data_IF_073742568145
#
_entry.id   IF_073742568145
#
_cell.length_a   1.000
_cell.length_b   1.000
_cell.length_c   1.000
_cell.angle_alpha   90.00
_cell.angle_beta   90.00
_cell.angle_gamma   90.00
#
_symmetry.space_group_name_H-M   'P 1'
#
loop_
_entity.id
_entity.type
_entity.pdbx_description
1 polymer ?
#
# COMPACT_ATOMS: atom_id res chain seq x y z
N UNK A 1 -28.43 -21.74 19.14
CA UNK A 1 -28.32 -20.78 20.25
C UNK A 1 -27.13 -20.21 20.28
N UNK A 2 -26.53 -19.08 19.37
CA UNK A 2 -26.85 -19.14 18.97
C UNK A 2 -26.18 -18.65 16.97
N UNK A 3 -27.29 -18.98 16.18
CA UNK A 3 -26.54 -18.66 15.10
C UNK A 3 -26.06 -17.55 14.44
N UNK A 4 -25.10 -16.64 14.91
CA UNK A 4 -24.58 -15.82 14.36
C UNK A 4 -23.33 -15.56 13.36
N UNK A 5 -23.74 -14.99 11.94
CA UNK A 5 -22.88 -14.29 10.77
C UNK A 5 -21.38 -14.91 10.49
N UNK A 6 -21.58 -15.21 9.30
CA UNK A 6 -20.70 -15.61 8.36
C UNK A 6 -20.99 -13.83 7.77
N UNK A 7 -20.13 -12.90 8.05
CA UNK A 7 -19.89 -11.71 7.70
C UNK A 7 -19.60 -11.77 5.85
N UNK A 8 -20.16 -11.16 5.22
CA UNK A 8 -20.73 -10.94 3.84
C UNK A 8 -19.02 -10.99 3.15
N UNK A 9 -18.04 -11.16 3.26
CA UNK A 9 -16.49 -11.11 2.78
C UNK A 9 -15.76 -12.44 3.05
N UNK A 10 -16.40 -13.80 3.32
CA UNK A 10 -16.01 -15.00 3.56
C UNK A 10 -15.40 -15.39 2.19
N UNK A 11 -14.95 -15.74 1.47
CA UNK A 11 -14.34 -16.69 0.60
C UNK A 11 -15.02 -18.17 0.68
N UNK A 12 -15.43 -18.43 1.72
CA UNK A 12 -16.31 -19.91 2.36
C UNK A 12 -17.14 -20.11 1.09
N UNK A 13 -18.15 -19.03 0.89
CA UNK A 13 -19.14 -19.03 0.13
C UNK A 13 -18.85 -18.59 -1.28
N UNK A 14 -17.94 -17.95 -1.61
CA UNK A 14 -17.25 -18.06 -3.24
C UNK A 14 -16.49 -18.81 -4.09
N UNK A 15 -16.58 -19.96 -3.32
CA UNK A 15 -15.47 -21.36 -3.91
C UNK A 15 -14.49 -21.47 -3.86
N UNK A 16 -13.59 -20.72 -3.09
CA UNK A 16 -12.18 -20.88 -2.77
C UNK A 16 -12.07 -21.35 -1.50
N UNK A 17 -12.93 -22.36 -1.12
CA UNK A 17 -12.52 -23.57 0.31
C UNK A 17 -11.97 -24.80 -0.72
N UNK A 18 -11.26 -25.46 -0.15
CA UNK A 18 -11.05 -26.71 -0.38
C UNK A 18 -11.15 -27.78 0.81
N UNK A 19 -12.12 -28.73 0.88
CA UNK A 19 -12.04 -30.07 2.41
C UNK A 19 -10.88 -31.35 1.90
N UNK A 20 -9.73 -30.94 2.57
CA UNK A 20 -8.82 -32.29 2.43
C UNK A 20 -9.16 -33.20 3.39
N UNK A 21 -8.74 -34.17 3.29
CA UNK A 21 -8.94 -35.78 4.03
C UNK A 21 -8.01 -36.73 3.65
N UNK A 22 -7.23 -37.75 4.50
CA UNK A 22 -5.95 -38.61 4.27
C UNK A 22 -6.95 -39.66 3.25
N UNK A 23 -6.12 -40.66 2.38
CA UNK A 23 -6.98 -41.62 1.34
C UNK A 23 -7.51 -42.81 2.36
N UNK A 24 -6.69 -42.98 3.72
CA UNK A 24 -7.21 -44.06 4.30
C UNK A 24 -8.56 -43.35 5.52
N UNK A 25 -8.64 -42.21 5.98
CA UNK A 25 -9.51 -41.39 6.58
C UNK A 25 -9.07 -41.96 8.02
N UNK A 26 -8.00 -41.56 8.65
CA UNK A 26 -7.91 -42.04 9.85
C UNK A 26 -8.00 -40.40 10.46
N UNK A 27 -8.81 -40.67 11.26
CA UNK A 27 -9.20 -39.18 12.17
C UNK A 27 -7.91 -39.21 13.08
N UNK A 28 -7.25 -39.77 13.43
CA UNK A 28 -6.03 -39.13 14.34
C UNK A 28 -5.06 -38.29 13.48
N UNK A 29 -4.88 -39.05 12.17
CA UNK A 29 -4.21 -37.97 11.17
C UNK A 29 -4.89 -36.35 10.94
N UNK A 30 -5.63 -36.30 11.33
CA UNK A 30 -6.69 -35.01 10.66
C UNK A 30 -5.87 -33.95 11.53
N UNK A 31 -5.55 -33.99 12.31
CA UNK A 31 -5.00 -32.88 13.65
C UNK A 31 -3.21 -32.46 12.77
N UNK A 32 -2.74 -33.84 12.47
CA UNK A 32 -1.29 -33.35 11.39
C UNK A 32 -1.50 -33.01 10.05
N UNK A 33 -2.72 -33.72 9.73
CA UNK A 33 -3.20 -32.36 8.43
C UNK A 33 -3.72 -31.50 8.46
N UNK A 34 -4.41 -31.03 9.48
CA UNK A 34 -4.92 -29.48 9.43
C UNK A 34 -3.42 -28.41 9.81
N UNK A 35 -2.29 -28.73 10.92
CA UNK A 35 -1.53 -28.79 10.97
C UNK A 35 -0.23 -28.20 9.89
N UNK A 36 -0.37 -29.40 8.78
CA UNK A 36 0.12 -29.06 7.11
C UNK A 36 -0.63 -28.12 6.59
N UNK A 37 -1.95 -28.28 6.54
CA UNK A 37 -2.63 -26.94 6.09
C UNK A 37 -2.38 -25.11 6.48
N UNK A 38 -1.80 -25.26 8.02
CA UNK A 38 -1.86 -23.74 8.60
C UNK A 38 -0.37 -23.67 7.71
N UNK A 39 0.51 -24.66 7.82
CA UNK A 39 1.70 -24.56 7.48
C UNK A 39 2.18 -24.11 5.90
N UNK A 40 0.94 -24.68 5.27
CA UNK A 40 0.82 -24.59 3.50
C UNK A 40 0.80 -23.17 3.53
N UNK A 41 0.12 -22.48 4.68
CA UNK A 41 -0.63 -21.00 4.71
C UNK A 41 -1.91 -20.69 4.18
N UNK A 42 -2.98 -21.58 4.15
CA UNK A 42 -4.46 -21.26 4.50
C UNK A 42 -4.58 -20.53 5.85
N UNK A 43 -5.53 -19.60 5.46
CA UNK A 43 -6.09 -18.69 6.73
C UNK A 43 -6.96 -19.32 7.33
N UNK A 44 -7.80 -20.08 7.12
CA UNK A 44 -8.80 -20.69 8.19
C UNK A 44 -8.95 -22.50 7.53
N UNK A 45 -8.46 -22.77 8.54
CA UNK A 45 -8.11 -24.15 9.16
C UNK A 45 -9.28 -24.69 10.23
N UNK A 46 -10.20 -25.29 9.75
CA UNK A 46 -11.25 -26.11 10.52
C UNK A 46 -11.53 -27.03 10.74
N UNK A 47 -11.42 -27.94 11.94
CA UNK A 47 -11.26 -29.48 12.23
C UNK A 47 -12.11 -29.30 13.31
N UNK A 48 -13.80 -29.24 13.34
CA UNK A 48 -14.48 -29.67 14.36
C UNK A 48 -15.62 -30.97 13.82
N UNK A 49 -15.33 -32.16 14.37
CA UNK A 49 -15.99 -33.17 14.47
C UNK A 49 -16.38 -33.88 12.73
N UNK A 50 -16.22 -32.72 11.68
CA UNK A 50 -16.06 -33.37 10.13
C UNK A 50 -14.94 -34.09 10.07
N UNK A 51 -15.31 -35.19 8.98
CA UNK A 51 -14.77 -36.41 8.67
C UNK A 51 -13.57 -35.87 7.35
N UNK A 52 -12.95 -34.56 7.46
CA UNK A 52 -12.91 -33.85 6.63
C UNK A 52 -12.11 -32.76 7.20
N UNK A 53 -10.77 -31.60 6.70
CA UNK A 53 -10.64 -30.33 7.25
C UNK A 53 -10.61 -29.26 6.05
N UNK A 54 -11.60 -28.73 6.91
CA UNK A 54 -11.98 -27.55 5.70
C UNK A 54 -10.81 -26.28 5.67
N UNK A 55 -10.50 -26.01 4.09
CA UNK A 55 -9.48 -25.06 4.38
C UNK A 55 -9.69 -24.06 3.63
N UNK A 56 -9.98 -22.46 3.36
CA UNK A 56 -9.27 -21.08 3.03
C UNK A 56 -8.46 -20.53 2.55
N UNK A 57 -8.19 -19.42 1.69
CA UNK A 57 -7.26 -18.66 1.78
C UNK A 57 -8.04 -17.79 1.94
N UNK A 58 -7.35 -16.49 2.35
CA UNK A 58 -8.17 -15.23 2.57
C UNK A 58 -7.81 -14.31 1.17
N UNK A 59 -8.69 -13.61 1.23
CA UNK A 59 -9.36 -13.01 -0.02
C UNK A 59 -7.97 -11.79 -0.40
N UNK A 60 -7.78 -12.07 -1.66
CA UNK A 60 -6.60 -10.72 -1.70
C UNK A 60 -6.68 -9.70 -1.13
N UNK A 61 -7.99 -9.12 -0.97
CA UNK A 61 -8.05 -7.47 0.00
C UNK A 61 -7.60 -7.72 0.85
N UNK A 62 -7.98 -8.98 1.89
CA UNK A 62 -7.38 -9.17 3.12
C UNK A 62 -6.21 -9.28 3.33
N UNK A 63 -5.62 -10.27 2.60
CA UNK A 63 -4.02 -10.37 2.02
C UNK A 63 -2.97 -8.67 1.91
N UNK A 64 -3.70 -8.51 1.04
CA UNK A 64 -3.26 -6.87 0.87
C UNK A 64 -3.17 -5.77 2.07
N UNK A 65 -4.63 -5.84 2.85
CA UNK A 65 -5.50 -5.23 3.92
C UNK A 65 -4.01 -5.19 5.13
N UNK A 66 -3.22 -6.42 5.20
CA UNK A 66 -2.03 -6.76 6.02
C UNK A 66 -0.79 -5.85 6.13
N UNK A 67 -1.14 -5.95 4.00
CA UNK A 67 0.67 -5.33 3.86
C UNK A 67 0.24 -3.85 3.44
N UNK A 68 -0.32 -2.83 3.96
CA UNK A 68 0.03 -1.71 3.63
C UNK A 68 0.90 -0.94 1.82
N UNK A 69 0.57 -0.19 1.35
CA UNK A 69 0.42 0.38 0.26
C UNK A 69 2.01 0.54 -0.65
N UNK A 70 2.78 -0.14 -1.35
CA UNK A 70 4.30 0.15 -1.38
C UNK A 70 4.61 0.21 -2.59
N UNK A 71 6.09 0.49 -2.85
CA UNK A 71 6.21 0.58 -4.17
C UNK A 71 7.34 -0.51 -4.36
N UNK A 72 7.41 -0.97 -5.60
CA UNK A 72 8.96 -1.97 -5.96
C UNK A 72 9.94 -1.36 -5.35
N UNK A 73 10.85 -1.96 -5.49
CA UNK A 73 12.62 -1.43 -4.40
C UNK A 73 13.24 -0.82 -5.79
N UNK A 74 12.97 -1.04 -6.92
CA UNK A 74 13.76 -0.44 -8.55
C UNK A 74 12.57 0.90 -9.08
N UNK A 75 11.92 0.93 -8.33
CA UNK A 75 10.89 2.21 -8.67
C UNK A 75 11.70 3.49 -8.34
N UNK A 76 11.11 4.59 -9.24
CA UNK A 76 11.77 6.06 -8.98
C UNK A 76 11.61 7.50 -8.41
N UNK A 77 12.21 7.71 -7.54
CA UNK A 77 11.39 8.80 -7.16
C UNK A 77 13.35 9.66 -7.26
N UNK A 78 12.31 11.28 -7.62
CA UNK A 78 13.21 12.40 -7.76
C UNK A 78 13.70 13.02 -6.37
N UNK A 79 15.07 13.80 -6.90
CA UNK A 79 14.94 14.42 -5.18
C UNK A 79 15.40 15.61 -5.59
N UNK A 80 15.34 16.92 -4.95
CA UNK A 80 15.19 18.02 -4.94
C UNK A 80 16.54 18.68 -5.62
N UNK A 81 17.70 18.07 -5.41
CA UNK A 81 18.65 18.56 -6.56
C UNK A 81 18.81 17.58 -7.75
N UNK A 82 17.57 17.51 -8.23
CA UNK A 82 17.53 16.74 -9.71
C UNK A 82 18.28 15.38 -10.18
N UNK A 83 18.68 14.76 -8.61
CA UNK A 83 18.84 13.17 -9.12
C UNK A 83 17.61 12.46 -8.64
N UNK A 84 17.64 11.22 -8.94
CA UNK A 84 16.85 10.44 -9.52
C UNK A 84 17.27 9.12 -8.31
N UNK A 85 16.59 8.50 -7.23
CA UNK A 85 16.82 7.28 -6.57
C UNK A 85 15.34 5.92 -6.45
N UNK A 86 16.48 5.29 -6.23
CA UNK A 86 15.30 3.77 -5.89
C UNK A 86 14.77 3.73 -5.17
N UNK A 87 13.41 3.58 -4.41
CA UNK A 87 12.58 3.55 -3.68
C UNK A 87 13.31 2.27 -2.59
N UNK A 88 14.03 1.60 -2.88
CA UNK A 88 15.06 0.72 -2.10
C UNK A 88 15.85 1.62 -1.51
N UNK A 89 16.85 3.01 -2.14
CA UNK A 89 17.38 3.56 -1.25
C UNK A 89 16.88 4.64 -0.86
N UNK A 90 15.66 5.20 -0.90
CA UNK A 90 14.95 6.50 -0.44
C UNK A 90 15.50 6.11 1.07
N UNK A 91 16.00 7.17 1.82
CA UNK A 91 15.98 7.47 3.54
C UNK A 91 14.80 8.41 3.79
N UNK A 92 14.99 8.45 5.26
CA UNK A 92 13.97 9.66 6.15
C UNK A 92 15.08 11.01 5.91
N UNK A 93 14.16 12.04 5.93
CA UNK A 93 14.97 13.34 5.51
C UNK A 93 15.60 13.31 3.97
N UNK A 94 15.03 12.50 2.84
CA UNK A 94 15.38 12.62 1.46
C UNK A 94 14.18 13.42 1.35
N UNK A 95 14.39 14.78 0.54
CA UNK A 95 13.95 15.68 0.02
C UNK A 95 13.38 15.09 -1.41
N UNK A 96 12.30 14.60 -1.46
CA UNK A 96 11.91 13.89 -2.18
C UNK A 96 10.64 14.58 -3.71
N UNK A 97 10.18 14.30 -4.85
CA UNK A 97 9.51 15.10 -5.94
C UNK A 97 8.11 14.31 -4.85
N UNK A 98 7.33 15.86 -5.20
CA UNK A 98 5.63 15.70 -4.03
C UNK A 98 4.88 16.72 -5.36
N UNK A 99 3.52 16.10 -5.08
CA UNK A 99 2.41 17.29 -6.02
C UNK A 99 1.37 17.63 -5.13
N UNK A 100 1.57 18.77 -5.32
CA UNK A 100 0.54 19.82 -4.16
C UNK A 100 -0.98 19.61 -4.55
N UNK A 101 -1.59 20.21 -3.50
CA UNK A 101 -3.20 20.22 -4.58
C UNK A 101 -3.70 21.13 -5.53
N UNK A 102 -2.92 21.49 -6.07
CA UNK A 102 -3.15 22.51 -7.84
C UNK A 102 -2.44 21.32 -8.65
N UNK A 103 -1.77 20.65 -8.50
CA UNK A 103 -0.72 19.58 -9.51
C UNK A 103 -0.03 20.55 -9.74
N UNK A 104 1.02 21.04 -8.92
CA UNK A 104 2.26 21.85 -9.06
C UNK A 104 3.40 20.67 -8.40
N UNK A 105 4.33 20.30 -9.25
CA UNK A 105 5.66 19.89 -8.53
C UNK A 105 6.61 20.34 -7.47
N UNK A 106 6.70 20.19 -6.56
CA UNK A 106 7.29 20.85 -5.05
C UNK A 106 7.94 19.39 -4.70
N UNK A 107 9.05 19.87 -3.57
CA UNK A 107 10.14 18.73 -2.97
C UNK A 107 9.50 17.98 -1.24
N UNK A 108 9.07 17.33 -0.84
CA UNK A 108 9.02 17.34 0.68
C UNK A 108 10.00 16.69 1.26
N UNK A 109 10.22 16.54 2.49
CA UNK A 109 10.85 15.22 3.44
C UNK A 109 10.55 14.33 3.66
N UNK A 110 11.05 12.91 3.10
CA UNK A 110 10.25 11.58 4.22
C UNK A 110 10.85 11.89 5.53
N UNK A 111 9.61 11.44 6.32
CA UNK A 111 9.78 12.17 7.54
C UNK A 111 9.64 10.13 8.14
N UNK A 112 9.53 8.97 7.40
CA UNK A 112 9.57 7.59 8.25
C UNK A 112 9.24 6.78 7.18
N UNK A 113 9.71 5.86 7.04
CA UNK A 113 9.53 4.54 6.19
C UNK A 113 8.84 3.93 6.71
N UNK A 114 7.87 2.94 6.46
CA UNK A 114 6.36 2.10 7.29
C UNK A 114 6.53 0.78 6.72
N UNK A 115 7.34 0.44 5.58
CA UNK A 115 7.54 -0.75 5.15
C UNK A 115 8.71 -0.45 4.20
N UNK A 116 9.43 -1.51 4.40
CA UNK A 116 11.00 -1.62 3.80
C UNK A 116 11.27 -3.59 4.01
N UNK A 117 10.56 -4.20 3.03
CA UNK A 117 10.44 -5.89 2.68
C UNK A 117 11.27 -5.97 1.80
N UNK A 118 12.34 -7.02 2.40
CA UNK A 118 13.69 -7.29 1.18
C UNK A 118 13.24 -8.58 0.73
N UNK A 119 13.43 -9.12 -0.63
CA UNK A 119 13.28 -10.30 -1.21
C UNK A 119 12.22 -11.16 -0.92
N UNK A 120 10.79 -10.70 -0.42
CA UNK A 120 9.79 -11.07 -0.16
C UNK A 120 8.82 -10.49 -1.38
N UNK A 121 8.15 -11.82 -1.94
CA UNK A 121 7.23 -11.12 -3.10
C UNK A 121 6.13 -11.29 -2.64
N UNK A 122 5.70 -9.69 -3.56
CA UNK A 122 4.80 -8.76 -3.53
C UNK A 122 3.61 -8.55 -4.56
N UNK A 123 2.81 -8.46 -4.57
CA UNK A 123 1.65 -8.52 -5.82
C UNK A 123 1.38 -6.86 -6.15
N UNK A 124 1.35 -6.59 -7.20
CA UNK A 124 1.72 -5.41 -7.68
C UNK A 124 0.72 -5.32 -9.23
N UNK A 125 0.08 -4.34 -8.99
CA UNK A 125 -0.59 -3.42 -10.54
C UNK A 125 0.41 -2.78 -11.48
N UNK A 126 0.73 -3.11 -12.68
CA UNK A 126 1.38 -2.14 -13.40
C UNK A 126 0.24 -1.32 -14.50
N UNK A 127 0.01 -0.08 -13.77
CA UNK A 127 -1.15 0.59 -14.93
C UNK A 127 -0.15 1.60 -16.29
N UNK A 128 -0.64 1.19 -16.44
CA UNK A 128 0.14 1.70 -18.43
C UNK A 128 -0.70 3.08 -18.71
N UNK A 129 0.16 4.26 -19.21
CA UNK A 129 -0.83 5.22 -19.60
C UNK A 129 -0.80 4.91 -21.54
N UNK A 130 -1.31 5.84 -21.91
CA UNK A 130 -1.46 6.09 -23.21
C UNK A 130 -0.04 6.70 -24.35
N UNK A 131 0.63 7.41 -22.85
CA UNK A 131 2.12 7.88 -23.57
C UNK A 131 3.28 7.07 -22.97
N UNK A 132 2.83 5.69 -22.58
CA UNK A 132 4.03 4.67 -22.53
C UNK A 132 4.62 5.34 -20.44
N UNK A 133 4.07 5.98 -19.96
CA UNK A 133 3.93 6.24 -18.75
C UNK A 133 3.42 5.56 -17.91
N UNK A 134 4.53 4.45 -16.92
CA UNK A 134 4.21 3.37 -15.93
C UNK A 134 4.20 3.44 -15.03
N UNK A 135 3.23 2.87 -13.78
CA UNK A 135 3.57 2.76 -12.13
C UNK A 135 3.57 1.55 -11.64
N UNK A 136 3.92 1.15 -10.84
CA UNK A 136 3.72 -0.19 -10.02
C UNK A 136 3.19 -0.01 -8.85
N UNK A 137 2.15 -0.43 -8.21
CA UNK A 137 1.65 0.03 -6.97
C UNK A 137 0.87 -1.59 -6.14
N UNK A 138 1.34 -1.67 -5.35
CA UNK A 138 -0.03 -3.07 -4.59
C UNK A 138 -1.09 -2.59 -4.25
N UNK A 139 -1.94 -3.58 -4.76
CA UNK A 139 -3.10 -3.06 -4.78
C UNK A 139 -4.35 -2.40 -4.09
N UNK A 140 -3.50 -2.05 -2.74
CA UNK A 140 -4.15 -0.86 -1.54
C UNK A 140 -3.50 0.82 -2.04
N UNK A 141 -2.13 0.44 -2.63
CA UNK A 141 -1.90 1.73 -2.39
C UNK A 141 -2.52 2.99 -3.62
N UNK A 142 -2.75 4.05 -2.85
CA UNK A 142 -3.94 5.23 -2.96
C UNK A 142 -3.47 5.74 -4.90
N UNK A 143 -3.86 5.89 -5.28
CA UNK A 143 -3.00 7.18 -6.88
C UNK A 143 -4.69 7.73 -7.01
N UNK A 144 -3.97 8.95 -7.51
CA UNK A 144 -5.07 9.74 -8.33
C UNK A 144 -5.47 9.64 -9.46
N UNK A 145 -7.09 9.46 -9.34
CA UNK A 145 -7.31 9.11 -10.73
C UNK A 145 -8.51 10.39 -11.35
N UNK A 146 -8.77 10.26 -12.16
CA UNK A 146 -10.22 11.54 -12.35
C UNK A 146 -10.97 10.02 -13.68
N UNK A 147 -12.21 10.44 -13.63
CA UNK A 147 -12.85 9.56 -14.85
C UNK A 147 -13.47 10.65 -16.47
N UNK A 148 -12.56 11.88 -16.43
CA UNK A 148 -12.24 12.47 -17.47
C UNK A 148 -10.91 12.80 -17.19
N UNK A 149 -10.52 13.74 -18.28
CA UNK A 149 -9.18 14.87 -18.44
C UNK A 149 -9.63 15.84 -17.54
N UNK A 150 -10.05 16.45 -16.25
CA UNK A 150 -9.48 17.25 -15.64
C UNK A 150 -8.44 17.38 -15.09
N UNK A 151 -8.30 18.85 -14.15
CA UNK A 151 -7.10 19.13 -13.67
C UNK A 151 -7.18 17.99 -12.25
N UNK A 152 -6.05 18.56 -11.66
CA UNK A 152 -5.54 17.62 -10.51
C UNK A 152 -6.16 17.81 -9.57
N UNK A 153 -6.66 19.06 -9.11
CA UNK A 153 -7.43 19.54 -8.12
C UNK A 153 -8.88 18.89 -7.88
N UNK A 154 -9.58 18.22 -8.97
CA UNK A 154 -10.47 17.33 -9.29
C UNK A 154 -10.13 16.01 -8.76
N UNK A 155 -9.32 15.40 -9.23
CA UNK A 155 -8.86 14.19 -8.82
C UNK A 155 -8.88 14.03 -7.20
N UNK A 156 -9.42 12.14 -7.29
CA UNK A 156 -10.14 11.13 -6.36
C UNK A 156 -8.96 10.27 -5.98
N UNK A 157 -8.64 10.23 -4.71
CA UNK A 157 -7.50 9.04 -4.15
C UNK A 157 -8.50 7.62 -4.26
N UNK A 158 -8.06 6.68 -5.16
CA UNK A 158 -8.59 5.40 -5.66
C UNK A 158 -7.19 4.63 -4.94
N UNK A 159 -7.76 3.12 -4.89
CA UNK A 159 -6.79 2.31 -4.48
C UNK A 159 -6.28 1.47 -6.01
N UNK A 160 -5.07 1.06 -5.91
CA UNK A 160 -4.60 0.93 -7.21
C UNK A 160 -5.35 -0.45 -7.98
N UNK A 161 -6.09 -1.18 -7.19
CA UNK A 161 -6.91 -2.22 -7.37
C UNK A 161 -8.23 -1.88 -8.22
N UNK A 162 -8.61 -0.47 -8.11
CA UNK A 162 -10.07 -0.29 -8.06
C UNK A 162 -9.86 0.54 -9.56
N UNK A 163 -8.59 1.46 -9.82
CA UNK A 163 -8.18 1.22 -11.34
C UNK A 163 -8.96 0.95 -12.23
N UNK A 164 -9.31 1.49 -13.30
CA UNK A 164 -9.81 0.53 -14.28
C UNK A 164 -9.00 2.13 -15.76
N UNK A 165 -9.10 0.72 -17.18
CA UNK A 165 -8.82 1.58 -18.15
C UNK A 165 -9.79 2.52 -18.67
N UNK A 166 -9.27 3.29 -19.22
CA UNK A 166 -9.89 4.64 -19.67
C UNK A 166 -10.14 5.53 -19.13
N UNK A 167 -9.87 5.52 -17.26
CA UNK A 167 -9.84 6.42 -16.29
C UNK A 167 -8.87 7.20 -16.58
N UNK A 168 -8.51 8.05 -15.83
CA UNK A 168 -7.03 9.29 -16.38
C UNK A 168 -6.42 9.36 -14.95
N UNK A 169 -4.65 9.02 -14.91
CA UNK A 169 -3.99 9.73 -14.15
C UNK A 169 -2.67 10.54 -14.33
N UNK A 170 -2.33 11.01 -13.23
CA UNK A 170 -1.88 12.25 -13.41
C UNK A 170 0.12 12.01 -13.35
N UNK A 171 0.80 12.56 -14.24
CA UNK A 171 1.91 12.25 -14.84
C UNK A 171 2.60 13.64 -15.19
N UNK A 172 3.64 13.63 -14.02
CA UNK A 172 4.33 15.05 -14.72
C UNK A 172 5.09 14.93 -16.02
N UNK A 173 4.96 16.06 -17.02
CA UNK A 173 5.50 16.18 -17.94
C UNK A 173 6.84 17.23 -18.00
N UNK A 174 8.07 16.74 -18.10
CA UNK A 174 9.51 17.60 -18.47
C UNK A 174 8.91 18.79 -18.85
N UNK A 175 9.35 19.73 -18.01
CA UNK A 175 9.25 20.80 -18.67
C UNK A 175 10.69 21.10 -19.60
N UNK A 176 10.57 21.40 -20.44
CA UNK A 176 12.18 21.56 -21.34
C UNK A 176 12.36 23.08 -21.04
N UNK A 177 11.69 23.76 -20.24
CA UNK A 177 11.51 25.32 -20.03
C UNK A 177 12.01 25.17 -18.22
N UNK A 178 13.45 25.81 -18.17
CA UNK A 178 14.01 25.86 -16.96
C UNK A 178 13.13 26.67 -15.62
N UNK A 179 12.23 27.36 -16.47
CA UNK A 179 11.69 28.49 -15.74
C UNK A 179 10.30 28.51 -15.58
N UNK A 180 9.84 27.75 -16.18
CA UNK A 180 8.15 26.89 -15.92
C UNK A 180 8.03 25.91 -14.32
N UNK A 181 7.28 26.51 -13.85
CA UNK A 181 6.78 25.24 -12.62
C UNK A 181 6.23 23.77 -13.13
N UNK A 182 7.08 22.53 -12.83
CA UNK A 182 6.15 21.61 -13.42
C UNK A 182 5.00 21.13 -12.66
N UNK A 183 4.13 20.82 -13.38
CA UNK A 183 3.07 20.29 -13.32
C UNK A 183 2.58 19.15 -13.61
N UNK A 184 1.76 18.22 -12.80
CA UNK A 184 0.82 17.17 -13.40
C UNK A 184 -0.24 17.14 -14.23
N UNK A 185 0.14 16.30 -15.36
CA UNK A 185 -1.40 16.29 -16.80
C UNK A 185 -1.80 14.60 -16.62
N UNK A 186 -3.43 15.08 -16.49
CA UNK A 186 -3.99 13.41 -16.86
C UNK A 186 -3.55 12.80 -18.35
N UNK A 187 -3.24 11.75 -17.62
CA UNK A 187 -2.72 10.73 -18.73
C UNK A 187 -3.57 9.91 -18.52
N UNK A 188 -4.11 9.11 -19.96
CA UNK A 188 -5.64 7.75 -19.64
C UNK A 188 -4.83 6.92 -19.96
N UNK A 189 -5.32 6.24 -18.86
CA UNK A 189 -4.84 4.10 -18.65
C UNK A 189 -5.29 3.35 -19.66
N UNK A 190 -4.53 2.80 -20.20
CA UNK A 190 -4.59 1.67 -21.09
C UNK A 190 -4.40 0.76 -21.19
N UNK A 191 -3.80 -0.16 -19.81
CA UNK A 191 -3.34 -1.53 -19.45
C UNK A 191 -3.23 -1.06 -18.42
N UNK A 192 -3.83 -2.21 -17.39
CA UNK A 192 -3.74 -3.13 -16.27
C UNK A 192 -3.18 -4.31 -15.99
N UNK A 193 -1.85 -4.69 -15.82
CA UNK A 193 -1.26 -5.67 -15.53
C UNK A 193 -1.02 -6.06 -14.19
N UNK A 194 -1.15 -7.77 -13.66
CA UNK A 194 -0.87 -7.96 -12.23
C UNK A 194 0.57 -8.60 -12.57
N UNK A 195 1.62 -8.15 -11.70
CA UNK A 195 3.22 -9.07 -11.87
C UNK A 195 3.11 -8.79 -10.63
N UNK A 196 4.20 -9.66 -10.17
CA UNK A 196 4.80 -10.19 -8.32
C UNK A 196 6.41 -9.57 -8.87
N UNK A 197 6.64 -8.58 -7.82
CA UNK A 197 7.84 -8.14 -8.08
C UNK A 197 8.71 -8.73 -6.57
N UNK A 198 10.03 -8.63 -6.25
CA UNK A 198 10.28 -9.18 -5.08
C UNK A 198 11.21 -7.44 -4.25
N UNK A 199 10.86 -7.13 -3.19
CA UNK A 199 11.13 -6.04 -2.49
C UNK A 199 10.52 -4.90 -2.35
N UNK A 200 9.52 -4.47 -1.53
CA UNK A 200 8.14 -3.29 -1.15
C UNK A 200 8.74 -2.20 -0.19
N UNK A 201 8.63 -1.07 -1.09
CA UNK A 201 9.22 0.11 0.33
C UNK A 201 7.56 0.92 0.18
N UNK A 202 7.54 1.71 1.52
CA UNK A 202 6.50 1.98 1.74
C UNK A 202 6.79 3.80 2.58
N UNK A 203 7.36 4.86 1.57
CA UNK A 203 8.02 5.81 2.42
C UNK A 203 7.04 6.79 2.75
N UNK A 204 6.74 7.54 3.82
CA UNK A 204 5.72 8.65 3.78
C UNK A 204 6.26 9.95 3.77
N UNK A 205 5.83 10.63 3.10
CA UNK A 205 6.19 12.04 3.03
C UNK A 205 5.76 13.16 3.64
N UNK A 206 6.20 14.26 4.44
CA UNK A 206 5.18 15.06 5.01
C UNK A 206 3.91 15.80 4.93
N UNK A 207 4.34 15.90 3.33
CA UNK A 207 3.10 16.30 2.27
C UNK A 207 1.84 15.36 2.51
N UNK A 208 2.53 14.05 2.45
CA UNK A 208 1.43 13.35 1.85
C UNK A 208 1.04 12.83 0.40
N UNK A 209 1.55 13.47 -0.29
CA UNK A 209 1.92 13.02 -1.57
C UNK A 209 2.91 12.60 -2.03
N UNK A 210 3.30 11.73 -3.25
CA UNK A 210 4.77 11.39 -3.75
C UNK A 210 4.64 11.41 -5.52
N UNK A 211 5.94 11.53 -5.93
CA UNK A 211 5.59 11.07 -7.20
C UNK A 211 6.89 10.03 -7.54
N UNK A 212 6.57 9.15 -8.30
CA UNK A 212 6.84 7.83 -8.68
C UNK A 212 6.72 7.46 -10.00
N UNK A 213 8.33 7.22 -10.82
CA UNK A 213 8.06 6.54 -12.22
C UNK A 213 7.38 7.94 -12.84
N UNK A 214 7.31 9.26 -12.92
CA UNK A 214 6.86 10.08 -12.67
C UNK A 214 4.90 10.26 -12.52
N UNK A 215 4.41 9.57 -11.99
CA UNK A 215 3.12 9.50 -11.84
C UNK A 215 3.02 9.98 -10.30
N UNK A 216 2.11 10.67 -10.04
CA UNK A 216 1.52 11.22 -9.00
C UNK A 216 0.58 9.97 -8.46
N UNK A 217 1.24 9.93 -6.73
CA UNK A 217 0.70 9.36 -6.24
C UNK A 217 0.07 9.75 -4.45
N UNK A 218 -0.59 9.46 -3.60
CA UNK A 218 -0.23 9.41 -2.86
C UNK A 218 0.76 8.68 -1.53
N UNK A 219 1.12 8.82 -0.71
CA UNK A 219 2.08 8.32 0.14
C UNK A 219 1.73 7.73 1.25
N UNK A 220 0.11 7.85 1.39
CA UNK A 220 -0.81 6.33 2.01
C UNK A 220 -1.39 6.05 1.49
N UNK A 221 -1.64 4.76 2.21
CA UNK A 221 -2.02 3.86 1.29
C UNK A 221 -3.29 2.28 2.17
N UNK A 222 -3.60 3.18 2.81
CA UNK A 222 -4.98 2.46 3.43
C UNK A 222 -6.18 3.61 3.64
N UNK A 223 -6.04 4.74 4.24
CA UNK A 223 -7.07 5.87 4.35
C UNK A 223 -7.39 7.03 3.02
N UNK A 224 -8.40 6.55 2.62
CA UNK A 224 -8.37 7.43 1.45
C UNK A 224 -9.46 8.74 1.85
N UNK A 225 -9.11 9.19 3.33
CA UNK A 225 -9.75 10.62 3.86
C UNK A 225 -8.56 11.19 4.31
N UNK A 226 -7.85 12.00 2.97
CA UNK A 226 -6.01 12.47 3.93
C UNK A 226 -6.18 13.51 5.07
N UNK A 227 -7.26 13.98 5.68
CA UNK A 227 -7.34 14.41 7.09
C UNK A 227 -7.69 13.69 8.14
N UNK A 228 -7.71 12.02 7.81
CA UNK A 228 -7.66 11.16 8.75
C UNK A 228 -6.44 10.62 8.41
N UNK A 229 -5.52 10.20 7.35
CA UNK A 229 -4.77 9.96 7.09
C UNK A 229 -3.52 10.82 7.41
N UNK A 230 -3.59 12.06 7.59
CA UNK A 230 -2.86 13.35 8.12
C UNK A 230 -2.99 13.34 9.62
N UNK A 231 -3.97 13.09 10.12
CA UNK A 231 -4.70 13.14 11.50
C UNK A 231 -4.15 12.06 12.36
N UNK A 232 -3.97 10.54 11.87
CA UNK A 232 -3.03 9.32 12.60
C UNK A 232 -2.06 9.74 12.37
N UNK A 233 -0.98 10.48 11.12
CA UNK A 233 0.27 10.86 11.46
C UNK A 233 0.83 12.21 12.12
N UNK A 234 0.09 12.91 12.48
CA UNK A 234 0.11 14.16 13.20
C UNK A 234 1.32 13.82 14.60
N UNK A 235 1.44 12.95 14.92
CA UNK A 235 2.14 12.81 16.03
C UNK A 235 3.45 12.66 15.74
N UNK A 236 3.98 12.46 14.64
CA UNK A 236 4.80 12.02 13.63
C UNK A 236 5.30 13.25 13.27
N UNK A 237 4.37 13.91 12.82
CA UNK A 237 4.47 15.00 12.01
C UNK A 237 4.96 16.35 12.87
N UNK A 238 4.42 16.32 14.28
CA UNK A 238 5.01 16.93 15.23
C UNK A 238 6.10 17.55 15.84
N UNK A 239 6.81 15.55 15.92
CA UNK A 239 7.62 15.28 16.38
C UNK A 239 9.17 15.76 15.62
N UNK A 240 8.55 14.97 14.15
CA UNK A 240 9.67 15.70 13.22
C UNK A 240 9.74 17.48 12.99
N UNK A 241 8.80 17.75 13.23
CA UNK A 241 8.68 19.77 12.98
C UNK A 241 9.26 20.24 14.01
N UNK A 242 9.36 19.59 15.30
CA UNK A 242 10.42 20.19 16.15
C UNK A 242 11.51 19.87 16.62
N UNK A 243 12.06 18.50 15.83
CA UNK A 243 13.63 17.77 15.64
C UNK A 243 13.83 19.07 14.75
N UNK A 244 14.05 19.23 13.42
CA UNK A 244 14.22 20.22 12.25
C UNK A 244 14.19 21.65 13.10
N UNK A 245 13.04 21.97 13.92
CA UNK A 245 13.31 23.41 14.41
C UNK A 245 14.14 23.89 15.39
N UNK A 246 14.76 22.48 15.75
CA UNK A 246 15.67 22.60 17.09
C UNK A 246 17.25 21.99 16.30
N UNK A 247 17.19 22.06 15.27
CA UNK A 247 19.12 21.46 14.59
C UNK A 247 19.04 20.15 15.19
N UNK A 248 18.65 19.27 15.48
CA UNK A 248 18.85 18.02 15.39
C UNK A 248 19.15 17.15 13.61
N UNK A 249 19.91 17.18 13.43
CA UNK A 249 20.27 16.39 12.17
C UNK A 249 21.10 14.95 12.62
N UNK A 250 20.30 13.95 11.89
CA UNK A 250 20.32 12.62 11.94
C UNK A 250 22.01 12.13 10.86
N UNK A 251 22.94 11.90 12.01
CA UNK A 251 24.29 11.46 11.02
C UNK A 251 24.28 10.18 10.62
N UNK A 252 23.69 10.36 9.60
CA UNK A 252 23.75 9.17 8.35
C UNK A 252 25.17 8.09 8.45
N UNK A 253 24.93 7.33 9.48
CA UNK A 253 26.35 6.25 9.48
C UNK A 253 26.23 5.27 8.46
N UNK A 254 24.83 5.39 6.82
CA UNK A 254 25.29 4.46 6.06
C UNK A 254 24.54 3.24 6.41
N UNK A 255 23.65 2.65 7.91
CA UNK A 255 23.31 1.70 7.92
C UNK A 255 22.11 1.74 7.36
N UNK A 256 21.65 0.84 6.99
CA UNK A 256 20.04 0.27 6.80
C UNK A 256 18.69 0.75 7.64
N UNK A 257 17.92 2.29 7.88
CA UNK A 257 17.08 2.34 9.04
C UNK A 257 16.62 1.47 9.42
N UNK A 258 15.94 1.33 10.05
CA UNK A 258 14.64 0.14 10.53
C UNK A 258 13.45 0.97 10.80
N UNK A 259 12.13 0.01 10.28
CA UNK A 259 11.08 0.15 10.07
C UNK A 259 10.53 1.59 12.10
N UNK A 260 10.02 2.28 11.38
CA UNK A 260 9.98 2.91 13.03
C UNK A 260 8.69 2.69 13.96
N UNK A 261 9.57 2.44 15.00
CA UNK A 261 8.60 1.74 15.89
C UNK A 261 6.73 2.46 16.46
N UNK A 262 6.71 3.84 15.80
CA UNK A 262 5.41 4.27 15.53
C UNK A 262 4.49 3.34 14.83
N UNK A 263 5.10 2.62 13.70
CA UNK A 263 4.10 2.37 12.91
C UNK A 263 3.49 0.55 13.34
N UNK A 264 4.43 0.29 14.42
CA UNK A 264 4.06 -0.96 15.08
C UNK A 264 3.31 -0.82 15.94
N UNK A 265 2.96 0.80 16.49
CA UNK A 265 2.08 0.93 17.24
C UNK A 265 0.62 1.07 16.47
N UNK A 266 1.12 1.95 15.42
CA UNK A 266 0.16 2.27 14.23
C UNK A 266 -0.50 0.96 13.66
N UNK A 267 0.18 -0.15 13.27
CA UNK A 267 -0.43 -1.42 12.77
C UNK A 267 -1.08 -2.33 14.01
N UNK A 268 -0.57 -2.70 15.30
CA UNK A 268 -1.39 -2.57 16.07
C UNK A 268 -2.64 -1.91 16.47
N UNK A 269 -2.32 -0.55 16.97
CA UNK A 269 -3.72 0.27 16.69
C UNK A 269 -4.61 -0.12 15.36
N UNK A 270 -4.34 -0.15 14.15
CA UNK A 270 -5.10 -0.50 13.09
C UNK A 270 -5.83 -1.89 13.32
N UNK A 271 -5.29 -2.95 14.04
CA UNK A 271 -5.55 -4.17 13.80
C UNK A 271 -6.92 -4.05 15.11
N UNK A 272 -6.84 -3.39 15.97
CA UNK A 272 -8.09 -2.65 17.30
C UNK A 272 -9.15 -1.89 16.49
N UNK A 273 -8.29 -0.91 15.62
CA UNK A 273 -9.51 -0.18 15.27
C UNK A 273 -10.66 -0.42 13.74
N UNK A 274 -9.59 -1.27 13.09
CA UNK A 274 -10.17 -2.36 11.81
C UNK A 274 -11.18 -2.72 12.43
N UNK A 275 -10.89 -3.80 13.78
CA UNK A 275 -12.27 -5.07 14.00
C UNK A 275 -12.91 -4.03 14.02
N UNK A 276 -13.05 -2.63 15.07
CA UNK A 276 -14.34 -1.87 15.07
C UNK A 276 -15.12 -1.34 14.44
N UNK A 277 -15.06 -1.08 13.24
CA UNK A 277 -15.70 -0.05 12.19
C UNK A 277 -15.72 -1.21 11.30
N UNK A 278 -15.37 -2.77 11.06
CA UNK A 278 -15.84 -3.57 10.01
C UNK A 278 -17.28 -4.21 10.91
N UNK A 279 -17.09 -4.66 12.09
CA UNK A 279 -18.32 -5.14 13.03
C UNK A 279 -19.27 -4.05 13.45
N UNK A 280 -20.42 -3.37 13.05
CA UNK A 280 -21.11 -2.92 13.70
C UNK A 280 -22.26 -3.51 14.34
N UNK A 281 -21.95 -4.25 15.98
CA UNK A 281 -22.71 -5.26 16.90
C UNK A 281 -22.14 -6.23 17.35
N UNK A 282 -21.00 -6.15 18.18
CA UNK A 282 -20.88 -6.90 19.47
C UNK A 282 -20.90 -5.72 20.65
N UNK A 283 -22.40 -6.23 21.53
CA UNK A 283 -22.22 -5.74 22.94
C UNK A 283 -23.28 -7.27 23.32
#
# INVERSE_FOLDING_TARGET
WDEDQISGDSLHAEGRAVDITTSDRDKNKYGALARLAVEAGFDWVAFESKAWVHCSVKSESDAAATSGGCFPGFSQAQLSNGRTISMLDVRVGDRVAVVDEHGAVDYSDVIMIVHRKLNESTLFYLIETEDGFTVQLTPQHLIYVSDSPSTFSESQAAFASEVRTNQYIYVTAQNHDRHAVDTVRPRRVVSITRLWERTAVAPVTRRGSLIVDNVAVSSYAVIRDEWLAHAAFAPVRWYSYVRHSIGFTDKDNGQVQPVHWYTKALYTLSKIIVSDRLYPGSS
#
